data_IF_903948411143
#
_entry.id   IF_903948411143
#
_cell.length_a   1.000
_cell.length_b   1.000
_cell.length_c   1.000
_cell.angle_alpha   90.00
_cell.angle_beta   90.00
_cell.angle_gamma   90.00
#
_symmetry.space_group_name_H-M   'P 1'
#
loop_
_entity.id
_entity.type
_entity.pdbx_description
1 polymer ?
#
# COMPACT_ATOMS: atom_id res chain seq x y z
N UNK A 1 24.79 -14.96 -1.11
CA UNK A 1 25.00 -13.79 -1.07
C UNK A 1 24.58 -13.24 -2.32
N UNK A 2 23.93 -11.92 -2.33
CA UNK A 2 23.48 -10.90 -2.40
C UNK A 2 22.33 -9.85 -2.17
N UNK A 3 22.16 -10.14 -0.81
CA UNK A 3 21.05 -8.90 -0.94
C UNK A 3 21.59 -7.71 -1.51
N UNK A 4 21.56 -7.37 -2.47
CA UNK A 4 21.29 -6.66 -3.80
C UNK A 4 21.06 -4.94 -3.11
N UNK A 5 21.23 -3.86 -2.60
CA UNK A 5 20.88 -2.64 -2.20
C UNK A 5 19.67 -2.43 -3.21
N UNK A 6 18.43 -2.75 -3.51
CA UNK A 6 17.18 -2.38 -4.09
C UNK A 6 16.56 -1.55 -3.32
N UNK A 7 16.64 -0.18 -3.49
CA UNK A 7 14.85 -0.21 -2.60
C UNK A 7 13.93 -0.97 -3.23
N UNK A 8 12.95 -0.79 -2.09
CA UNK A 8 11.50 -1.29 -1.88
C UNK A 8 10.03 -0.49 -1.73
N UNK A 9 8.97 -0.75 -1.95
CA UNK A 9 8.13 -0.08 -2.14
C UNK A 9 7.44 -0.27 -1.07
N UNK A 10 7.43 0.76 -0.01
CA UNK A 10 6.29 1.29 1.02
C UNK A 10 5.17 2.09 0.74
N UNK A 11 4.13 1.78 1.43
CA UNK A 11 2.56 2.31 1.31
C UNK A 11 2.46 2.90 1.67
N UNK A 12 1.64 3.77 2.32
CA UNK A 12 0.88 4.23 3.70
C UNK A 12 -0.21 4.27 2.78
N UNK A 13 -1.43 4.30 3.48
CA UNK A 13 -2.68 4.23 2.99
C UNK A 13 -3.44 4.70 4.69
N UNK A 14 -4.42 6.25 4.30
CA UNK A 14 -5.13 6.60 5.45
C UNK A 14 -6.38 6.12 5.26
N UNK A 15 -7.01 5.49 6.29
CA UNK A 15 -8.65 5.16 6.30
C UNK A 15 -9.49 5.67 7.31
N UNK A 16 -10.87 5.81 7.21
CA UNK A 16 -11.44 6.22 8.21
C UNK A 16 -11.28 5.19 9.44
N UNK A 17 -11.52 6.01 10.77
CA UNK A 17 -11.30 5.65 11.86
C UNK A 17 -13.26 5.45 12.61
N UNK A 18 -13.22 3.88 12.60
CA UNK A 18 -12.33 3.06 13.47
C UNK A 18 -11.66 2.03 12.29
N UNK A 19 -10.90 1.40 12.01
CA UNK A 19 -10.45 0.63 10.45
C UNK A 19 -11.25 -0.99 11.15
N UNK A 20 -11.64 -1.15 10.33
CA UNK A 20 -12.59 -2.41 10.37
C UNK A 20 -11.69 -3.39 9.38
N UNK A 21 -11.82 -4.97 9.69
CA UNK A 21 -10.65 -5.99 9.31
C UNK A 21 -11.28 -6.56 7.60
N UNK A 22 -12.38 -5.75 7.34
CA UNK A 22 -12.61 -6.00 6.19
C UNK A 22 -12.26 -5.14 4.80
N UNK A 23 -11.72 -4.04 5.84
CA UNK A 23 -11.10 -3.14 5.24
C UNK A 23 -9.31 -3.19 4.62
N UNK A 24 -8.96 -3.67 5.87
CA UNK A 24 -7.63 -4.24 5.64
C UNK A 24 -7.31 -5.63 4.68
N UNK A 25 -8.83 -6.47 4.54
CA UNK A 25 -8.84 -7.94 3.95
C UNK A 25 -8.61 -7.14 2.15
N UNK A 26 -9.67 -6.46 2.27
CA UNK A 26 -10.24 -5.96 0.71
C UNK A 26 -8.50 -5.04 0.32
N UNK A 27 -7.95 -4.57 0.72
CA UNK A 27 -7.10 -3.20 0.83
C UNK A 27 -5.57 -4.22 0.11
N UNK A 28 -5.44 -5.24 1.09
CA UNK A 28 -4.47 -5.98 0.87
C UNK A 28 -4.45 -7.06 -0.16
N UNK A 29 -5.84 -7.69 -0.74
CA UNK A 29 -6.09 -8.36 -1.75
C UNK A 29 -5.96 -7.22 -3.27
N UNK A 30 -6.24 -6.37 -3.36
CA UNK A 30 -5.83 -5.35 -4.34
C UNK A 30 -4.89 -5.14 -4.42
N UNK A 31 -3.87 -4.79 -3.62
CA UNK A 31 -2.43 -4.08 -3.91
C UNK A 31 -1.97 -5.84 -4.13
N UNK A 32 -2.04 -6.71 -3.44
CA UNK A 32 -1.45 -8.13 -4.08
C UNK A 32 -1.90 -8.68 -5.75
N UNK A 33 -3.01 -7.72 -6.43
CA UNK A 33 -3.06 -8.18 -7.73
C UNK A 33 -2.11 -7.12 -8.65
N UNK A 34 -1.38 -5.83 -7.95
CA UNK A 34 -0.69 -4.92 -8.55
C UNK A 34 0.77 -5.82 -8.69
N UNK A 35 0.97 -6.64 -6.96
CA UNK A 35 2.47 -7.38 -6.71
C UNK A 35 2.44 -8.13 -5.84
N UNK A 36 2.01 -9.45 -5.78
CA UNK A 36 1.90 -10.54 -5.55
C UNK A 36 2.74 -10.68 -4.13
N UNK A 37 4.03 -10.25 -3.72
CA UNK A 37 4.45 -9.87 -2.66
C UNK A 37 4.50 -9.02 -1.81
N UNK A 38 2.99 -7.83 -1.85
CA UNK A 38 3.26 -7.21 -1.06
C UNK A 38 2.28 -7.69 -0.12
N UNK A 39 2.44 -6.72 1.39
CA UNK A 39 1.76 -7.64 2.59
C UNK A 39 1.71 -6.21 3.26
N UNK A 40 0.98 -6.80 4.28
CA UNK A 40 0.82 -5.62 5.70
C UNK A 40 1.95 -5.82 6.37
N UNK A 41 2.20 -5.24 6.89
CA UNK A 41 3.32 -4.60 7.65
C UNK A 41 2.59 -3.76 9.28
N UNK A 42 2.15 -3.00 9.13
CA UNK A 42 1.58 -2.35 10.49
C UNK A 42 0.39 -1.64 9.90
N UNK A 43 -0.50 -1.64 11.35
CA UNK A 43 -1.83 -0.40 11.34
C UNK A 43 -1.63 0.44 12.63
N UNK A 44 -1.97 0.93 12.14
CA UNK A 44 -2.32 2.51 13.13
C UNK A 44 -3.60 2.93 13.61
N UNK A 45 -3.86 2.48 14.69
CA UNK A 45 -5.45 2.50 14.87
C UNK A 45 -6.17 4.00 15.17
N UNK A 46 -4.79 4.54 15.73
CA UNK A 46 -5.05 5.81 15.84
C UNK A 46 -5.06 6.64 15.12
N UNK A 47 -4.01 6.61 13.75
CA UNK A 47 -4.29 7.55 13.02
C UNK A 47 -5.14 7.13 12.20
N UNK A 48 -5.66 6.06 11.71
CA UNK A 48 -6.15 5.38 10.38
C UNK A 48 -5.07 4.44 9.68
N UNK A 49 -4.26 4.93 10.04
CA UNK A 49 -2.96 4.16 9.09
C UNK A 49 -2.62 2.62 8.42
N UNK A 50 -2.46 2.64 7.55
CA UNK A 50 -2.54 0.96 6.89
C UNK A 50 -0.89 1.37 6.49
N UNK A 51 0.03 0.45 6.59
CA UNK A 51 1.31 0.22 6.54
C UNK A 51 0.96 -0.95 5.68
N UNK A 52 2.53 -1.19 4.19
CA UNK A 52 2.46 -2.13 3.33
C UNK A 52 3.85 -1.81 2.80
N UNK A 53 4.68 -3.18 2.32
CA UNK A 53 5.35 -3.88 2.08
C UNK A 53 5.63 -4.37 0.84
N UNK A 54 5.90 -3.57 -0.59
CA UNK A 54 5.96 -4.49 -1.55
C UNK A 54 7.54 -4.35 -1.90
N UNK A 55 7.99 -5.96 -1.98
CA UNK A 55 9.67 -6.00 -2.16
C UNK A 55 9.97 -6.04 -4.14
N UNK A 56 9.69 -4.59 -4.33
CA UNK A 56 10.37 -4.55 -5.76
C UNK A 56 10.40 -2.90 -5.61
N UNK A 57 11.38 -2.68 -6.41
CA UNK A 57 11.88 -1.11 -7.17
C UNK A 57 11.42 -0.85 -8.17
N UNK A 58 10.80 -1.74 -9.21
CA UNK A 58 9.96 -1.06 -10.43
C UNK A 58 9.58 -0.07 -10.30
N UNK A 59 10.02 0.96 -11.16
CA UNK A 59 8.67 2.27 -11.71
C UNK A 59 7.26 1.82 -12.12
N UNK A 60 7.29 0.72 -13.06
CA UNK A 60 6.03 -0.04 -13.76
C UNK A 60 5.12 -0.26 -12.25
N UNK A 61 5.37 -1.41 -11.85
CA UNK A 61 5.06 -1.66 -9.45
C UNK A 61 4.60 -0.29 -8.88
N UNK A 62 5.39 0.29 -9.11
CA UNK A 62 5.12 2.01 -8.53
C UNK A 62 4.10 2.66 -9.02
N UNK A 63 3.89 2.88 -10.06
CA UNK A 63 2.85 3.75 -11.26
C UNK A 63 2.03 3.15 -11.14
N UNK A 64 2.12 1.58 -11.31
CA UNK A 64 0.52 0.98 -11.36
C UNK A 64 -0.27 0.90 -10.07
N UNK A 65 0.64 1.24 -9.03
CA UNK A 65 0.13 1.88 -7.02
C UNK A 65 -0.62 3.12 -7.68
N UNK A 66 0.24 3.78 -8.34
CA UNK A 66 -0.23 5.29 -8.05
C UNK A 66 -1.89 5.31 -9.04
N UNK A 67 -1.82 4.12 -9.96
CA UNK A 67 -2.58 4.41 -10.42
C UNK A 67 -4.31 3.63 -9.84
N UNK A 68 -3.95 2.69 -9.34
CA UNK A 68 -4.94 2.63 -8.04
C UNK A 68 -5.20 3.08 -7.35
N UNK A 69 -4.27 3.71 -6.30
CA UNK A 69 -4.80 4.81 -5.98
C UNK A 69 -6.06 6.28 -6.06
N UNK A 70 -4.80 6.38 -7.19
CA UNK A 70 -5.83 7.73 -8.02
C UNK A 70 -7.28 7.04 -8.55
N UNK A 71 -7.66 6.06 -8.96
CA UNK A 71 -8.72 5.20 -9.23
C UNK A 71 -9.92 5.25 -7.83
N UNK A 72 -9.02 4.81 -6.74
CA UNK A 72 -10.29 4.47 -5.46
C UNK A 72 -10.23 6.25 -5.06
N UNK A 73 -9.27 7.02 -4.81
CA UNK A 73 -9.67 8.32 -4.76
C UNK A 73 -11.06 8.81 -5.43
N UNK A 74 -11.16 8.60 -7.17
CA UNK A 74 -11.74 9.23 -7.88
C UNK A 74 -12.96 8.35 -7.73
N UNK A 75 -13.16 7.63 -7.49
CA UNK A 75 -14.32 6.40 -7.48
C UNK A 75 -15.12 6.23 -6.08
N UNK A 76 -14.72 6.31 -4.97
CA UNK A 76 -14.86 6.07 -3.68
C UNK A 76 -14.84 5.02 -3.62
N UNK A 77 -13.92 4.11 -4.18
CA UNK A 77 -15.00 2.58 -4.45
C UNK A 77 -13.92 1.85 -2.77
N UNK A 78 -13.20 2.23 -2.48
CA UNK A 78 -12.56 1.80 -0.86
C UNK A 78 -12.49 3.10 -0.11
N UNK A 79 -12.53 2.76 1.13
CA UNK A 79 -12.71 4.01 1.91
C UNK A 79 -11.13 4.72 2.51
N UNK A 80 -10.38 4.87 1.52
CA UNK A 80 -9.23 5.56 1.45
C UNK A 80 -9.06 7.63 0.98
N UNK A 81 -8.83 8.04 2.19
CA UNK A 81 -8.56 9.31 2.16
C UNK A 81 -7.47 10.21 1.78
N UNK A 82 -6.46 8.94 1.89
CA UNK A 82 -5.05 10.33 1.45
C UNK A 82 -4.28 8.55 1.19
N UNK A 83 -3.07 8.50 0.03
CA UNK A 83 -1.77 8.16 0.04
C UNK A 83 -0.64 8.39 -0.02
N UNK A 84 0.49 7.73 0.58
CA UNK A 84 1.79 8.03 0.06
C UNK A 84 2.50 6.44 -0.78
N UNK A 85 2.82 7.03 -1.43
CA UNK A 85 4.50 5.76 -2.10
C UNK A 85 5.76 6.36 -1.29
N UNK A 86 6.48 5.32 -1.08
CA UNK A 86 7.61 6.00 -0.76
C UNK A 86 8.68 5.34 -0.87
N UNK A 87 9.44 4.98 -2.03
CA UNK A 87 11.06 4.14 -2.17
C UNK A 87 11.53 4.26 -0.88
N UNK A 88 12.30 3.55 -0.55
CA UNK A 88 13.50 3.29 0.53
C UNK A 88 13.73 1.83 0.78
N UNK A 89 14.72 1.94 1.39
CA UNK A 89 15.46 0.32 2.65
C UNK A 89 15.00 0.21 3.99
N UNK A 90 14.80 -0.75 3.86
CA UNK A 90 14.00 -1.71 5.51
C UNK A 90 15.91 -1.58 6.54
#
# INVERSE_FOLDING_TARGET
MDSENKDEIHIKLAVPIPIIDSVVSDMTEHLQKVHSGTRLTSISQSEGGLFFHCPSSDPIVRDAFADLFTQWLDTQAVPITNYNIILGRL
#
